data_IF_992558556584
#
_entry.id   IF_992558556584
#
_cell.length_a   1.000
_cell.length_b   1.000
_cell.length_c   1.000
_cell.angle_alpha   90.00
_cell.angle_beta   90.00
_cell.angle_gamma   90.00
#
_symmetry.space_group_name_H-M   'P 1'
#
loop_
_entity.id
_entity.type
_entity.pdbx_description
1 polymer ?
#
# COMPACT_ATOMS: atom_id res chain seq x y z
N UNK A 1 -4.15 -34.50 16.35
CA UNK A 1 -4.38 -34.88 17.62
C UNK A 1 -6.63 -34.57 17.94
N UNK A 2 -6.99 -33.69 17.27
CA UNK A 2 -8.23 -33.37 17.14
C UNK A 2 -8.55 -32.73 18.72
N UNK A 3 -7.88 -31.97 19.50
CA UNK A 3 -8.11 -32.02 21.21
C UNK A 3 -7.57 -30.72 21.39
N UNK A 4 -8.07 -29.58 22.03
CA UNK A 4 -7.77 -28.26 22.56
C UNK A 4 -7.71 -28.44 24.05
N UNK A 5 -6.20 -28.29 24.76
CA UNK A 5 -6.25 -28.56 26.10
C UNK A 5 -6.49 -26.75 26.45
N UNK A 6 -7.19 -26.63 27.40
CA UNK A 6 -7.21 -24.94 28.22
C UNK A 6 -6.30 -25.00 29.29
N UNK A 7 -5.10 -24.39 29.26
CA UNK A 7 -4.11 -24.33 30.32
C UNK A 7 -3.80 -25.37 31.40
N UNK A 8 -4.20 -25.73 32.82
CA UNK A 8 -4.15 -25.97 33.51
C UNK A 8 -5.15 -26.89 33.81
N UNK A 9 -6.26 -27.02 33.83
CA UNK A 9 -7.13 -27.48 33.65
C UNK A 9 -7.77 -28.88 32.53
N UNK A 10 -7.88 -29.60 33.38
CA UNK A 10 -8.03 -31.35 32.66
C UNK A 10 -9.26 -31.62 31.56
N UNK A 11 -9.36 -30.07 31.37
CA UNK A 11 -10.18 -30.44 29.95
C UNK A 11 -10.00 -30.53 28.48
N UNK A 12 -10.25 -31.19 27.98
CA UNK A 12 -9.89 -31.94 26.70
C UNK A 12 -11.80 -31.50 25.75
N UNK A 13 -10.94 -30.23 24.77
CA UNK A 13 -12.11 -30.02 24.53
C UNK A 13 -12.17 -30.77 22.66
N UNK A 14 -13.11 -31.33 21.76
CA UNK A 14 -12.69 -31.27 20.17
C UNK A 14 -12.78 -30.60 19.52
N UNK A 15 -11.75 -30.61 18.76
CA UNK A 15 -11.01 -29.22 18.20
C UNK A 15 -10.79 -29.54 17.18
N UNK A 16 -11.97 -29.57 15.71
CA UNK A 16 -11.52 -29.67 14.54
C UNK A 16 -11.95 -28.88 13.64
N UNK A 17 -10.15 -27.86 13.14
CA UNK A 17 -10.42 -26.45 12.68
C UNK A 17 -9.22 -26.80 12.01
N UNK A 18 -8.85 -25.94 11.02
CA UNK A 18 -7.66 -25.46 10.17
C UNK A 18 -7.95 -24.01 10.88
N UNK A 19 -5.85 -23.91 11.44
CA UNK A 19 -5.53 -23.12 11.62
C UNK A 19 -4.94 -22.14 9.95
N UNK A 20 -5.32 -20.78 10.41
CA UNK A 20 -4.81 -19.94 9.47
C UNK A 20 -4.21 -18.93 9.95
N UNK A 21 -2.95 -18.40 9.67
CA UNK A 21 -2.35 -17.26 10.73
C UNK A 21 -1.57 -16.07 8.93
N UNK A 22 -1.47 -15.30 9.52
CA UNK A 22 -1.29 -14.36 9.02
C UNK A 22 0.07 -13.69 9.82
N UNK A 23 1.57 -13.32 8.88
CA UNK A 23 2.84 -12.81 9.69
C UNK A 23 3.11 -12.24 9.03
N UNK A 24 3.91 -10.79 9.16
CA UNK A 24 4.90 -9.83 7.98
C UNK A 24 5.79 -10.91 7.99
N UNK A 25 7.27 -11.01 7.12
CA UNK A 25 7.76 -11.06 6.44
C UNK A 25 9.05 -10.73 8.12
N UNK A 26 10.10 -11.95 8.10
CA UNK A 26 11.02 -11.24 9.57
C UNK A 26 11.48 -10.07 9.36
N UNK A 27 11.63 -9.56 10.51
CA UNK A 27 12.60 -8.19 10.61
C UNK A 27 13.16 -7.57 11.81
N UNK A 28 14.57 -7.42 11.94
CA UNK A 28 14.88 -7.02 13.13
C UNK A 28 14.27 -6.72 14.74
N UNK A 29 12.90 -6.28 14.16
CA UNK A 29 12.18 -5.93 15.53
C UNK A 29 11.08 -7.12 15.58
N UNK A 30 10.99 -8.17 14.87
CA UNK A 30 9.70 -8.98 15.13
C UNK A 30 10.69 -10.34 15.95
N UNK A 31 10.45 -10.92 16.77
CA UNK A 31 10.47 -12.41 17.30
C UNK A 31 10.66 -13.36 15.93
N UNK A 32 11.54 -14.41 16.15
CA UNK A 32 11.91 -15.51 15.14
C UNK A 32 10.90 -16.28 15.74
N UNK A 33 9.86 -16.74 14.61
CA UNK A 33 9.25 -18.80 15.01
C UNK A 33 9.97 -19.53 14.80
N UNK A 34 9.95 -20.32 15.97
CA UNK A 34 10.83 -21.44 16.21
C UNK A 34 10.65 -22.47 14.98
N UNK A 35 11.68 -22.85 14.29
CA UNK A 35 12.18 -24.11 13.56
C UNK A 35 11.07 -25.01 13.46
N UNK A 36 10.61 -25.77 14.74
CA UNK A 36 9.55 -26.58 15.26
C UNK A 36 8.18 -26.04 14.68
N UNK A 37 7.83 -24.54 15.04
CA UNK A 37 6.71 -24.46 15.31
C UNK A 37 6.24 -23.84 13.64
N UNK A 38 7.07 -23.59 12.47
CA UNK A 38 7.07 -23.67 11.02
C UNK A 38 6.99 -24.71 10.19
N UNK A 39 7.52 -25.68 10.80
CA UNK A 39 7.57 -27.17 10.05
C UNK A 39 6.32 -27.52 10.09
N UNK A 40 5.24 -26.97 10.82
CA UNK A 40 3.89 -27.37 11.06
C UNK A 40 3.36 -26.97 10.05
N UNK A 41 3.22 -26.32 9.26
CA UNK A 41 2.69 -24.90 8.28
C UNK A 41 2.78 -24.65 6.53
N UNK A 42 1.91 -25.25 6.00
CA UNK A 42 2.40 -24.71 4.85
C UNK A 42 2.33 -23.29 4.75
N UNK A 43 3.92 -22.39 3.77
CA UNK A 43 3.99 -21.40 3.89
C UNK A 43 3.55 -20.72 2.68
N UNK A 44 2.47 -19.91 2.31
CA UNK A 44 2.59 -19.28 1.26
C UNK A 44 3.40 -17.83 1.26
N UNK A 45 3.56 -17.30 0.68
CA UNK A 45 4.41 -15.87 0.31
C UNK A 45 3.43 -15.22 -0.69
N UNK A 46 2.85 -13.99 0.42
CA UNK A 46 1.94 -13.33 -0.42
C UNK A 46 2.78 -11.91 -1.00
N UNK A 47 2.94 -11.70 -2.49
CA UNK A 47 3.57 -10.48 -2.89
C UNK A 47 2.71 -9.12 -3.13
N UNK A 48 3.53 -8.24 -3.90
CA UNK A 48 2.02 -7.37 -4.72
C UNK A 48 1.61 -7.99 -5.60
N UNK A 49 0.16 -7.26 -5.75
CA UNK A 49 -0.78 -7.36 -7.08
C UNK A 49 0.12 -7.65 -8.15
N UNK A 50 0.13 -8.75 -8.98
CA UNK A 50 0.80 -8.75 -10.70
C UNK A 50 0.30 -7.63 -11.42
N UNK A 51 -1.03 -7.61 -11.55
CA UNK A 51 -1.65 -6.39 -12.39
C UNK A 51 -2.30 -5.44 -11.89
N UNK A 52 -2.36 -3.90 -12.54
CA UNK A 52 -2.41 -2.80 -12.39
C UNK A 52 -3.99 -3.05 -11.74
N UNK A 53 -4.59 -3.46 -12.90
CA UNK A 53 -6.41 -3.85 -12.63
C UNK A 53 -6.59 -4.51 -11.46
N UNK A 54 -5.85 -5.80 -11.05
CA UNK A 54 -5.90 -6.13 -9.80
C UNK A 54 -6.02 -5.50 -8.21
N UNK A 55 -4.69 -4.19 -8.32
CA UNK A 55 -4.22 -3.26 -7.68
C UNK A 55 -5.50 -2.30 -7.63
N UNK A 56 -5.93 -1.95 -8.48
CA UNK A 56 -6.91 -1.30 -8.49
C UNK A 56 -8.66 -2.12 -7.83
N UNK A 57 -8.67 -2.73 -8.37
CA UNK A 57 -9.80 -3.65 -7.42
C UNK A 57 -9.47 -4.18 -5.93
N UNK A 58 -8.26 -4.31 -5.54
CA UNK A 58 -8.20 -4.31 -4.33
C UNK A 58 -8.17 -2.69 -3.77
N UNK A 59 -8.14 -1.95 -4.08
CA UNK A 59 -8.00 -0.65 -3.68
C UNK A 59 -9.67 0.11 -3.08
N UNK A 60 -10.20 -0.20 -4.63
CA UNK A 60 -11.56 0.08 -4.36
C UNK A 60 -12.30 -0.68 -3.53
N UNK A 61 -12.31 -1.98 -3.51
CA UNK A 61 -12.77 -2.97 -2.40
C UNK A 61 -12.52 -2.88 -1.02
N UNK A 62 -11.35 -2.20 -0.57
CA UNK A 62 -10.81 -2.12 0.54
C UNK A 62 -10.55 -0.85 1.16
N UNK A 63 -10.49 0.14 0.40
CA UNK A 63 -10.45 1.58 0.57
C UNK A 63 -11.76 2.33 1.09
N UNK A 64 -12.08 3.22 2.05
CA UNK A 64 -13.25 3.84 2.09
C UNK A 64 -13.45 4.39 0.86
N UNK A 65 -14.59 4.61 0.83
CA UNK A 65 -14.80 5.12 -0.45
C UNK A 65 -15.84 6.70 0.23
N UNK A 66 -15.76 7.72 0.13
CA UNK A 66 -16.64 9.06 0.24
C UNK A 66 -17.31 9.29 -0.69
N UNK A 67 -18.66 10.22 -1.15
CA UNK A 67 -19.69 10.58 -1.67
C UNK A 67 -19.02 11.32 -2.61
N UNK A 68 -17.77 11.25 -2.94
CA UNK A 68 -17.05 11.69 -4.18
C UNK A 68 -16.06 10.74 -5.53
N UNK A 69 -16.32 11.15 -6.39
CA UNK A 69 -15.92 10.32 -7.91
C UNK A 69 -14.43 10.08 -7.60
N UNK A 70 -14.19 8.99 -8.11
CA UNK A 70 -12.25 9.06 -7.93
C UNK A 70 -12.65 8.97 -10.19
N UNK A 71 -11.93 9.47 -10.90
CA UNK A 71 -11.77 9.59 -12.31
C UNK A 71 -10.84 7.70 -11.91
N UNK A 72 -11.29 6.87 -13.07
CA UNK A 72 -10.33 5.75 -13.49
C UNK A 72 -8.84 6.16 -13.86
N UNK A 73 -9.33 6.58 -14.89
CA UNK A 73 -7.56 7.14 -15.11
C UNK A 73 -6.75 8.04 -14.28
N UNK A 74 -6.90 8.78 -13.22
CA UNK A 74 -6.85 9.44 -12.56
C UNK A 74 -5.94 8.22 -11.36
N UNK A 75 -6.57 7.17 -11.09
CA UNK A 75 -6.59 6.18 -10.05
C UNK A 75 -5.69 5.15 -10.91
N UNK A 76 -5.93 5.07 -11.98
CA UNK A 76 -5.11 4.09 -12.57
C UNK A 76 -3.33 4.73 -12.30
N UNK A 77 -3.55 6.11 -13.10
CA UNK A 77 -2.33 6.86 -12.90
C UNK A 77 -1.50 7.02 -11.57
N UNK A 78 -2.01 7.19 -10.60
CA UNK A 78 -1.24 7.10 -8.56
C UNK A 78 -0.61 5.64 -8.84
N UNK A 79 -1.88 4.42 -9.01
CA UNK A 79 -1.18 3.66 -9.46
C UNK A 79 0.04 3.20 -9.99
N UNK A 80 0.11 3.37 -10.84
CA UNK A 80 1.42 3.44 -11.95
C UNK A 80 2.64 4.23 -11.16
N UNK A 81 2.57 4.77 -10.32
CA UNK A 81 3.63 5.83 -9.64
C UNK A 81 3.75 4.97 -8.45
N UNK A 82 2.93 4.28 -7.56
CA UNK A 82 3.27 3.42 -6.85
C UNK A 82 4.02 2.43 -6.89
N UNK A 83 3.77 1.75 -7.85
CA UNK A 83 4.17 0.67 -9.01
C UNK A 83 5.59 0.70 -9.46
N UNK A 84 5.97 2.05 -9.92
CA UNK A 84 7.16 2.58 -10.13
C UNK A 84 8.30 2.72 -9.13
N UNK A 85 7.70 3.00 -8.18
CA UNK A 85 8.33 3.17 -6.64
C UNK A 85 9.18 1.86 -6.19
N UNK A 86 8.19 1.26 -5.80
CA UNK A 86 8.28 -0.66 -5.84
C UNK A 86 9.78 -1.22 -6.83
N UNK A 87 9.63 -0.94 -7.73
CA UNK A 87 11.14 -1.53 -9.02
C UNK A 87 12.03 -0.46 -8.73
N UNK A 88 11.97 0.82 -7.74
CA UNK A 88 13.46 1.61 -7.85
C UNK A 88 14.07 1.29 -7.03
N UNK A 89 15.70 1.12 -7.79
CA UNK A 89 16.35 0.89 -7.01
C UNK A 89 17.55 1.35 -5.81
N UNK A 90 16.83 2.30 -5.46
CA UNK A 90 17.26 3.12 -4.10
C UNK A 90 16.29 3.00 -3.15
N UNK A 91 15.05 2.23 -3.07
CA UNK A 91 14.19 2.16 -2.02
C UNK A 91 14.92 0.51 -1.27
N UNK A 92 14.70 0.49 -0.13
CA UNK A 92 15.13 -0.41 0.65
C UNK A 92 13.77 -1.29 1.16
N UNK A 93 12.73 -0.59 1.51
CA UNK A 93 11.48 -1.04 1.85
C UNK A 93 10.43 -0.06 1.19
N UNK A 94 9.96 -0.92 0.14
CA UNK A 94 8.70 -0.75 -1.17
C UNK A 94 7.62 -0.52 -0.34
N UNK A 95 6.52 0.47 -0.90
CA UNK A 95 5.18 1.07 -0.46
C UNK A 95 4.41 -0.22 -0.70
N UNK A 96 3.56 -0.75 0.46
CA UNK A 96 2.85 -1.65 0.21
C UNK A 96 1.87 -1.48 -0.27
N UNK A 97 0.22 -2.39 -0.30
CA UNK A 97 -0.85 -1.88 -1.34
C UNK A 97 -1.78 -1.25 -0.47
N UNK A 98 -1.22 -0.79 1.06
CA UNK A 98 -1.86 0.26 2.29
C UNK A 98 -1.37 1.66 1.47
N UNK A 99 -0.20 1.82 0.51
CA UNK A 99 0.14 3.26 0.20
C UNK A 99 -1.14 3.26 -0.77
N UNK A 100 -1.32 2.48 -1.60
CA UNK A 100 -2.42 2.90 -2.73
C UNK A 100 -3.34 3.13 -2.56
N UNK A 101 -3.98 2.44 -1.32
CA UNK A 101 -5.58 2.49 -0.46
C UNK A 101 -5.41 3.80 0.05
N UNK A 102 -4.27 4.52 0.65
CA UNK A 102 -4.11 5.41 1.41
C UNK A 102 -3.98 6.62 0.55
N UNK A 103 -3.60 6.71 -0.78
CA UNK A 103 -3.56 7.81 -1.66
C UNK A 103 -5.35 7.98 -2.37
N UNK A 104 -5.72 7.00 -2.59
CA UNK A 104 -7.26 6.61 -2.82
C UNK A 104 -8.21 7.22 -1.80
N UNK A 105 -8.05 7.15 -0.47
CA UNK A 105 -8.63 7.77 0.29
C UNK A 105 -8.29 9.18 0.86
N UNK A 106 -7.26 9.45 0.69
CA UNK A 106 -6.69 10.77 1.48
C UNK A 106 -7.32 11.99 -0.32
N UNK A 107 -6.75 11.58 -1.19
CA UNK A 107 -7.76 12.27 -2.47
C UNK A 107 -8.87 12.18 -2.94
N UNK A 108 -9.62 11.70 -2.42
CA UNK A 108 -11.29 11.89 -1.86
C UNK A 108 -11.47 12.30 -0.46
N UNK A 109 -10.61 12.74 0.37
CA UNK A 109 -10.72 13.38 1.46
C UNK A 109 -10.47 15.12 1.03
N UNK A 110 -9.24 15.14 0.50
CA UNK A 110 -8.92 16.44 -0.12
C UNK A 110 -10.11 16.66 -0.88
N UNK A 111 -10.94 16.36 -1.84
CA UNK A 111 -11.85 16.68 -2.89
C UNK A 111 -13.00 16.99 -2.07
N UNK A 112 -13.34 16.15 -0.71
CA UNK A 112 -14.41 16.38 -0.03
C UNK A 112 -14.06 17.21 0.44
N UNK A 113 -13.42 17.66 1.52
CA UNK A 113 -13.42 18.79 2.23
C UNK A 113 -12.97 20.36 1.11
N UNK A 114 -12.83 20.38 -0.01
CA UNK A 114 -12.81 21.16 -0.67
C UNK A 114 -14.51 21.39 -1.40
N UNK A 115 -15.18 20.92 -0.98
CA UNK A 115 -16.91 20.63 -1.45
C UNK A 115 -17.00 20.52 -2.85
N UNK A 116 -15.87 19.12 -3.52
CA UNK A 116 -16.02 18.93 -4.77
C UNK A 116 -16.58 17.75 -4.93
N UNK A 117 -17.30 17.48 -5.57
CA UNK A 117 -17.81 16.15 -6.27
C UNK A 117 -16.93 14.91 -6.74
N UNK A 118 -15.77 15.25 -7.62
CA UNK A 118 -14.86 14.44 -8.07
C UNK A 118 -13.26 14.68 -7.84
N UNK A 119 -12.45 13.76 -7.60
CA UNK A 119 -10.86 14.10 -7.08
C UNK A 119 -10.72 14.51 -8.28
N UNK A 120 -9.05 14.92 -8.25
CA UNK A 120 -8.80 16.22 -9.16
C UNK A 120 -7.45 15.65 -8.96
N UNK A 121 -6.35 15.76 -10.27
CA UNK A 121 -4.82 15.77 -10.33
C UNK A 121 -4.15 16.42 -8.91
N UNK A 122 -4.60 17.21 -8.86
CA UNK A 122 -3.74 18.35 -8.06
C UNK A 122 -4.24 17.44 -6.41
N UNK A 123 -5.56 17.12 -5.77
CA UNK A 123 -5.59 15.93 -4.83
C UNK A 123 -4.70 14.43 -4.66
N UNK A 124 -4.82 14.13 -5.95
CA UNK A 124 -3.66 12.80 -5.58
C UNK A 124 -2.39 13.20 -5.20
N UNK A 125 -1.88 14.60 -6.13
CA UNK A 125 -0.10 15.09 -6.22
C UNK A 125 -0.13 15.52 -4.64
N UNK A 126 -1.39 16.21 -3.66
CA UNK A 126 -1.00 16.69 -2.47
C UNK A 126 -0.99 15.23 -1.54
N UNK A 127 -1.84 14.63 -1.70
CA UNK A 127 -2.17 13.20 -1.18
C UNK A 127 -0.83 12.02 -1.35
N UNK A 128 -0.12 11.78 -2.48
CA UNK A 128 0.89 11.18 -2.59
C UNK A 128 2.61 11.35 -1.75
N UNK A 129 2.75 12.90 -1.91
CA UNK A 129 4.16 12.87 -0.36
C UNK A 129 3.65 12.42 0.92
N UNK A 130 2.07 12.88 1.43
CA UNK A 130 2.20 12.66 2.87
C UNK A 130 1.63 11.35 3.08
N UNK A 131 1.60 10.39 1.73
CA UNK A 131 0.92 9.22 2.26
C UNK A 131 2.34 8.19 1.97
N UNK A 132 3.31 8.52 0.83
CA UNK A 132 4.31 7.56 0.51
C UNK A 132 5.76 7.71 1.45
N UNK A 133 5.55 9.21 1.90
CA UNK A 133 7.03 9.14 2.42
C UNK A 133 7.61 8.50 3.90
N UNK A 134 6.13 8.11 4.92
CA UNK A 134 6.40 7.41 5.44
C UNK A 134 6.02 5.83 5.79
N UNK A 135 6.31 5.52 4.23
CA UNK A 135 6.08 3.81 3.89
C UNK A 135 7.00 3.46 3.37
N UNK A 136 7.77 4.29 2.78
CA UNK A 136 9.06 3.60 1.75
C UNK A 136 10.39 4.14 2.73
N UNK A 137 11.12 2.94 2.83
CA UNK A 137 12.96 3.27 3.61
C UNK A 137 13.30 3.23 2.31
N UNK A 138 14.54 4.49 1.86
CA UNK A 138 15.36 4.68 0.89
C UNK A 138 16.98 3.49 1.60
N UNK A 139 17.61 3.31 0.94
CA UNK A 139 19.01 2.74 1.39
C UNK A 139 19.76 3.72 1.70
N UNK A 140 20.44 3.66 2.78
CA UNK A 140 21.43 4.25 3.34
C UNK A 140 22.30 5.24 2.58
N UNK A 141 22.95 4.52 0.99
CA UNK A 141 23.45 5.99 -0.16
C UNK A 141 22.37 6.69 0.25
N UNK A 142 20.96 6.41 -0.06
CA UNK A 142 20.20 7.57 -1.07
C UNK A 142 19.46 8.75 0.29
N UNK A 143 19.69 8.09 1.16
CA UNK A 143 19.12 8.30 2.61
C UNK A 143 19.94 9.43 3.35
N UNK A 144 21.24 9.29 2.93
CA UNK A 144 22.41 10.52 3.10
C UNK A 144 22.37 11.59 2.40
N UNK A 145 21.68 11.37 0.89
CA UNK A 145 21.36 12.17 0.30
C UNK A 145 20.27 13.20 0.08
N UNK A 146 19.36 12.71 0.28
CA UNK A 146 18.14 13.67 0.72
C UNK A 146 16.92 12.69 1.13
N UNK A 147 15.46 13.24 1.93
CA UNK A 147 14.68 12.91 2.96
C UNK A 147 13.54 12.13 2.00
N UNK A 148 13.19 11.48 2.28
CA UNK A 148 11.69 10.52 1.85
C UNK A 148 10.95 11.15 0.92
N UNK A 149 10.34 12.98 1.93
CA UNK A 149 9.80 13.71 1.11
C UNK A 149 10.22 13.89 -0.35
N UNK A 150 11.73 14.69 -0.37
CA UNK A 150 12.38 14.89 -1.31
C UNK A 150 12.37 14.14 -2.26
N UNK A 151 12.30 12.41 -2.08
CA UNK A 151 12.71 11.38 -2.75
C UNK A 151 11.94 11.46 -3.49
N UNK A 152 10.35 11.89 -3.24
CA UNK A 152 9.20 11.32 -3.62
C UNK A 152 8.82 12.46 -4.22
N UNK A 153 8.82 13.48 -3.88
CA UNK A 153 8.63 14.42 -4.72
C UNK A 153 9.86 14.50 -5.78
N UNK A 154 10.61 14.21 -5.97
CA UNK A 154 11.92 14.53 -7.40
C UNK A 154 11.22 13.27 -8.26
N UNK A 155 11.08 12.21 -8.15
CA UNK A 155 10.57 11.00 -8.65
C UNK A 155 9.10 11.27 -8.95
N UNK A 156 8.27 11.53 -8.33
CA UNK A 156 7.14 12.65 -9.10
C UNK A 156 6.80 13.18 -10.23
N UNK A 157 8.04 14.23 -9.95
CA UNK A 157 8.36 15.18 -11.02
C UNK A 157 8.90 14.74 -12.21
N UNK A 158 9.33 13.85 -12.03
CA UNK A 158 10.01 13.09 -13.38
C UNK A 158 8.92 12.19 -14.13
N UNK A 159 8.22 11.49 -13.11
CA UNK A 159 6.91 10.57 -13.34
C UNK A 159 5.92 11.62 -14.61
N UNK A 160 5.40 12.97 -13.87
CA UNK A 160 4.86 13.34 -14.29
C UNK A 160 5.40 13.93 -16.36
N UNK A 161 7.00 14.52 -15.96
CA UNK A 161 7.48 14.87 -17.69
C UNK A 161 7.10 13.18 -18.37
N UNK A 162 7.44 12.45 -17.89
CA UNK A 162 7.35 10.82 -19.33
C UNK A 162 5.82 11.16 -18.96
N UNK A 163 4.59 11.48 -18.40
CA UNK A 163 3.28 11.30 -18.61
C UNK A 163 2.35 12.90 -18.93
N UNK A 164 3.13 13.52 -19.69
CA UNK A 164 2.26 15.06 -20.30
C UNK A 164 1.03 15.12 -20.15
N UNK A 165 0.25 14.21 -20.52
CA UNK A 165 -1.05 13.76 -21.11
C UNK A 165 -1.72 14.10 -19.56
N UNK A 166 -1.20 14.24 -18.68
CA UNK A 166 -1.73 13.70 -17.28
C UNK A 166 -2.12 15.28 -16.64
N UNK A 167 -1.17 16.34 -16.94
CA UNK A 167 -0.87 17.76 -16.42
C UNK A 167 -2.44 18.09 -17.38
N UNK A 168 -2.50 18.38 -18.54
CA UNK A 168 -3.01 19.10 -19.43
C UNK A 168 -4.73 18.22 -19.02
N UNK A 169 -4.91 16.85 -18.39
CA UNK A 169 -6.38 16.60 -18.17
C UNK A 169 -6.91 16.86 -16.80
N UNK A 170 -5.87 17.48 -15.98
CA UNK A 170 -6.10 17.56 -14.52
C UNK A 170 -6.22 19.51 -14.32
N UNK A 171 -6.38 20.21 -15.51
CA UNK A 171 -6.93 21.34 -15.52
C UNK A 171 -8.23 21.69 -16.61
N UNK A 172 -9.05 20.83 -16.83
CA UNK A 172 -10.01 21.05 -17.26
C UNK A 172 -11.68 20.20 -17.06
N UNK A 173 -11.65 20.82 -15.65
CA UNK A 173 -13.00 20.14 -14.75
C UNK A 173 -13.77 21.24 -13.96
N UNK A 174 -13.96 22.78 -14.61
CA UNK A 174 -14.42 23.62 -14.06
C UNK A 174 -16.10 23.55 -15.11
#
# INVERSE_FOLDING_TARGET
>A
EGKATLGSYSVDLPANFIFIGTMNPETSATEKLSDVFLDRFDIIHMGYPETIELEKQIVVAKGQTLQVAFPDDLLTFALMFVRLLRDHKDIQKKPSVRASIGIYERSQANAFLSKRKSVTAQDVTDALISVLAHRLELKPSAKYLQSADDFVGEQFKNFLRDHPDFEENGGEGL
#
